data_IF_209458365871
#
_entry.id   IF_209458365871
#
_cell.length_a   1.000
_cell.length_b   1.000
_cell.length_c   1.000
_cell.angle_alpha   90.00
_cell.angle_beta   90.00
_cell.angle_gamma   90.00
#
_symmetry.space_group_name_H-M   'P 1'
#
loop_
_entity.id
_entity.type
_entity.pdbx_description
1 polymer ?
#
# COMPACT_ATOMS: atom_id res chain seq x y z
N UNK A 1 -30.07 17.63 -47.77
CA UNK A 1 -29.51 16.62 -46.92
C UNK A 1 -27.80 16.62 -46.29
N UNK A 2 -26.97 17.46 -46.79
CA UNK A 2 -25.32 17.56 -46.33
C UNK A 2 -25.78 18.29 -45.15
N UNK A 3 -26.53 19.21 -45.13
CA UNK A 3 -26.76 20.35 -43.76
C UNK A 3 -26.66 19.89 -42.48
N UNK A 4 -27.47 18.52 -42.54
CA UNK A 4 -27.57 17.81 -41.18
C UNK A 4 -26.27 16.91 -41.06
N UNK A 5 -25.87 16.44 -42.11
CA UNK A 5 -24.25 15.42 -41.65
C UNK A 5 -23.25 16.32 -40.59
N UNK A 6 -23.34 17.74 -41.58
CA UNK A 6 -22.14 18.57 -40.67
C UNK A 6 -22.95 18.62 -39.08
N UNK A 7 -23.59 18.65 -38.80
CA UNK A 7 -23.91 18.67 -37.01
C UNK A 7 -23.86 17.58 -36.49
N UNK A 8 -23.93 16.12 -36.94
CA UNK A 8 -23.22 14.97 -36.15
C UNK A 8 -21.99 15.19 -35.47
N UNK A 9 -21.05 15.75 -36.50
CA UNK A 9 -19.62 15.10 -36.53
C UNK A 9 -18.97 16.14 -35.62
N UNK A 10 -19.69 17.54 -35.38
CA UNK A 10 -19.53 18.73 -34.14
C UNK A 10 -19.33 17.91 -32.93
N UNK A 11 -20.56 17.33 -32.75
CA UNK A 11 -20.76 16.65 -31.18
C UNK A 11 -20.22 15.82 -30.39
N UNK A 12 -19.05 14.47 -31.82
CA UNK A 12 -18.50 13.43 -31.87
C UNK A 12 -17.05 13.93 -30.68
N UNK A 13 -16.80 15.27 -31.50
CA UNK A 13 -15.58 16.06 -31.05
C UNK A 13 -15.06 16.14 -29.78
N UNK A 14 -16.65 16.81 -28.74
CA UNK A 14 -16.69 16.82 -27.46
C UNK A 14 -16.22 15.44 -26.73
N UNK A 15 -16.01 14.22 -27.43
CA UNK A 15 -16.25 13.24 -25.96
C UNK A 15 -14.67 12.46 -26.21
N UNK A 16 -13.83 13.30 -26.40
CA UNK A 16 -12.32 12.97 -27.24
C UNK A 16 -11.33 13.94 -25.97
N UNK A 17 -11.85 13.79 -24.60
CA UNK A 17 -11.35 14.03 -23.86
C UNK A 17 -10.02 12.88 -23.86
N UNK A 18 -8.73 13.68 -23.68
CA UNK A 18 -7.41 12.65 -22.91
C UNK A 18 -7.74 11.53 -21.97
N UNK A 19 -8.08 10.48 -22.35
CA UNK A 19 -8.24 9.96 -21.11
C UNK A 19 -6.68 9.35 -20.92
N UNK A 20 -5.81 9.42 -21.50
CA UNK A 20 -4.00 9.14 -21.34
C UNK A 20 -3.38 9.72 -20.25
N UNK A 21 -4.39 10.98 -19.44
CA UNK A 21 -3.26 11.56 -17.84
C UNK A 21 -4.15 11.33 -17.32
N UNK A 22 -5.22 10.63 -16.48
CA UNK A 22 -5.69 10.28 -15.02
C UNK A 22 -4.08 9.73 -14.16
N UNK A 23 -3.39 10.58 -14.01
CA UNK A 23 -1.95 9.79 -13.39
C UNK A 23 -2.77 10.62 -11.87
N UNK A 24 -2.42 9.60 -11.33
CA UNK A 24 -2.77 9.77 -9.69
C UNK A 24 -1.50 10.78 -9.55
N UNK A 25 -1.78 11.87 -9.12
CA UNK A 25 -0.43 12.99 -8.72
C UNK A 25 -0.42 12.37 -7.36
N UNK A 26 1.08 12.16 -7.00
CA UNK A 26 1.92 11.43 -6.17
C UNK A 26 1.47 12.76 -4.60
N UNK A 27 0.72 11.90 -4.08
CA UNK A 27 0.43 12.98 -2.89
C UNK A 27 2.00 13.03 -2.00
N UNK A 28 2.09 14.04 -1.92
CA UNK A 28 3.54 14.54 -1.13
C UNK A 28 3.26 13.81 0.42
N UNK A 29 4.41 13.16 0.49
CA UNK A 29 4.36 12.74 2.08
C UNK A 29 4.80 13.03 2.60
N UNK A 30 4.70 12.62 3.56
CA UNK A 30 5.81 13.47 5.40
C UNK A 30 6.92 12.09 6.21
N UNK A 31 7.97 12.35 6.06
CA UNK A 31 8.95 11.68 7.12
C UNK A 31 8.09 11.44 8.38
N UNK A 32 8.07 9.87 8.81
CA UNK A 32 7.28 9.01 9.74
C UNK A 32 8.43 8.08 10.49
N UNK A 33 8.19 8.10 12.06
CA UNK A 33 8.56 6.50 12.50
C UNK A 33 7.50 6.17 13.13
N UNK A 34 7.22 5.11 13.01
CA UNK A 34 5.61 4.42 13.39
C UNK A 34 6.44 3.26 14.66
N UNK A 35 6.00 2.92 15.62
CA UNK A 35 6.04 1.59 16.19
C UNK A 35 5.27 0.96 16.11
N UNK A 36 5.10 -0.31 16.06
CA UNK A 36 4.00 -1.41 16.02
C UNK A 36 4.89 -2.78 15.47
N UNK A 37 3.55 -3.77 15.16
CA UNK A 37 3.52 -5.43 15.13
C UNK A 37 3.13 -5.27 13.31
N UNK A 38 4.68 -6.22 13.26
CA UNK A 38 4.64 -7.04 12.24
C UNK A 38 3.39 -7.68 11.87
N UNK A 39 2.64 -7.55 11.15
CA UNK A 39 1.32 -9.14 10.38
C UNK A 39 0.96 -9.12 8.95
N UNK A 40 0.70 -10.32 9.22
CA UNK A 40 0.29 -10.65 7.88
C UNK A 40 -0.92 -10.07 7.41
N UNK A 41 -0.90 -9.71 5.94
CA UNK A 41 -2.34 -8.21 5.95
C UNK A 41 -3.49 -9.25 6.16
N UNK A 42 -3.40 -10.83 5.52
CA UNK A 42 -4.79 -11.06 4.76
C UNK A 42 -5.35 -11.83 6.23
N UNK A 43 -4.49 -12.86 7.07
CA UNK A 43 -5.04 -13.32 8.32
C UNK A 43 -6.05 -12.18 9.00
N UNK A 44 -4.44 -10.86 9.40
CA UNK A 44 -5.13 -10.27 10.49
C UNK A 44 -6.69 -9.48 10.20
N UNK A 45 -6.58 -8.67 9.05
CA UNK A 45 -7.67 -8.33 8.05
C UNK A 45 -8.94 -9.02 8.42
N UNK A 46 -8.97 -10.78 8.27
CA UNK A 46 -9.83 -11.36 7.84
C UNK A 46 -10.69 -12.28 8.93
N UNK A 47 -9.67 -12.32 10.02
CA UNK A 47 -9.80 -13.09 11.11
C UNK A 47 -9.23 -12.67 12.46
N UNK A 48 -8.46 -11.63 12.38
CA UNK A 48 -7.52 -10.96 13.60
C UNK A 48 -6.61 -12.19 13.66
N UNK A 49 -6.15 -12.65 13.22
CA UNK A 49 -4.68 -13.52 13.70
C UNK A 49 -3.57 -12.69 13.40
N UNK A 50 -2.73 -13.00 14.68
CA UNK A 50 -1.82 -12.04 15.35
C UNK A 50 -0.82 -12.59 16.00
N UNK A 51 0.43 -12.27 16.35
CA UNK A 51 1.33 -12.75 17.67
C UNK A 51 1.95 -13.72 17.38
N UNK A 52 2.64 -14.83 18.26
CA UNK A 52 3.80 -15.32 18.46
C UNK A 52 3.10 -16.56 18.10
N UNK A 53 2.09 -17.10 18.27
CA UNK A 53 1.08 -18.42 17.85
C UNK A 53 0.57 -17.97 16.37
N UNK A 54 1.11 -17.24 16.16
CA UNK A 54 0.45 -17.10 14.34
C UNK A 54 1.83 -16.81 13.50
N UNK A 55 3.25 -16.95 14.08
CA UNK A 55 4.17 -16.41 13.47
C UNK A 55 4.91 -17.71 12.35
N UNK A 56 4.60 -18.60 12.11
CA UNK A 56 4.76 -19.60 11.56
C UNK A 56 4.11 -19.93 10.35
N UNK A 57 2.42 -19.29 10.54
CA UNK A 57 1.74 -19.71 9.52
C UNK A 57 1.90 -17.98 8.54
N UNK A 58 2.19 -16.99 9.30
CA UNK A 58 2.42 -15.45 8.84
C UNK A 58 3.66 -15.86 7.69
N UNK A 59 4.82 -16.68 8.24
CA UNK A 59 5.76 -16.70 7.56
C UNK A 59 5.93 -17.96 6.54
N UNK A 60 4.59 -18.89 6.09
CA UNK A 60 4.41 -19.50 4.72
C UNK A 60 3.56 -18.56 4.05
N UNK A 61 2.80 -17.34 4.43
CA UNK A 61 1.73 -16.93 3.62
C UNK A 61 3.20 -15.50 2.74
N UNK A 62 3.79 -15.29 3.94
CA UNK A 62 4.83 -14.10 3.20
C UNK A 62 5.36 -14.45 2.27
N UNK A 63 6.09 -15.66 2.41
CA UNK A 63 7.33 -16.71 1.19
C UNK A 63 6.24 -16.68 0.21
N UNK A 64 4.45 -17.19 0.02
CA UNK A 64 3.72 -17.21 -0.65
C UNK A 64 3.63 -15.79 -1.28
N UNK A 65 4.13 -14.58 -0.78
CA UNK A 65 3.81 -13.72 -1.20
C UNK A 65 2.72 -12.72 -0.72
N UNK A 66 2.18 -13.30 0.24
CA UNK A 66 0.95 -12.52 0.92
C UNK A 66 1.08 -11.23 1.92
N UNK A 67 0.86 -9.84 1.42
CA UNK A 67 1.71 -8.67 1.71
C UNK A 67 2.13 -8.45 3.31
N UNK A 68 3.02 -8.03 3.91
CA UNK A 68 3.05 -8.06 5.45
C UNK A 68 2.61 -6.33 5.71
N UNK A 69 2.45 -6.28 6.82
CA UNK A 69 2.01 -4.67 7.37
C UNK A 69 2.89 -4.27 8.15
N UNK A 70 3.11 -3.34 8.99
CA UNK A 70 2.67 -2.55 10.84
C UNK A 70 1.97 -2.50 11.15
N UNK A 71 1.22 -2.85 12.08
CA UNK A 71 -0.06 -2.23 12.76
C UNK A 71 0.57 -1.73 14.14
N UNK A 72 0.27 -0.48 13.71
CA UNK A 72 0.67 0.54 15.17
C UNK A 72 -0.82 0.08 16.42
N UNK A 73 -0.17 0.69 17.82
CA UNK A 73 -0.81 0.31 18.93
C UNK A 73 -2.53 1.21 18.55
N UNK A 74 -2.03 2.52 17.69
CA UNK A 74 -3.54 3.23 17.69
C UNK A 74 -4.45 2.35 16.66
N UNK A 75 -4.31 0.99 16.08
CA UNK A 75 -5.20 0.05 15.13
C UNK A 75 -4.68 0.60 13.85
N UNK A 76 -3.90 1.48 13.65
CA UNK A 76 -3.53 1.79 11.97
C UNK A 76 -2.74 0.98 11.22
N UNK A 77 -2.99 0.72 10.23
CA UNK A 77 -2.98 -0.45 9.53
C UNK A 77 -1.24 0.38 8.33
N UNK A 78 -0.35 0.50 8.58
CA UNK A 78 0.67 0.58 7.50
C UNK A 78 1.32 -0.45 7.24
N UNK A 79 0.88 0.07 4.80
CA UNK A 79 1.25 -1.15 4.20
C UNK A 79 2.54 -0.58 3.77
N UNK A 80 3.72 -1.02 3.46
CA UNK A 80 4.80 -1.24 2.97
C UNK A 80 4.77 -0.82 1.75
N UNK A 81 5.17 0.09 1.05
CA UNK A 81 5.09 0.20 -0.74
C UNK A 81 6.73 0.90 -1.26
N UNK A 82 6.55 0.75 -2.26
CA UNK A 82 7.79 1.35 -3.46
C UNK A 82 7.46 1.93 -4.17
N UNK A 83 7.90 3.37 -4.23
CA UNK A 83 7.99 4.25 -5.44
C UNK A 83 8.62 3.64 -6.69
N UNK A 84 9.46 2.87 -6.67
CA UNK A 84 9.81 1.74 -7.92
C UNK A 84 8.76 0.92 -8.89
N UNK A 85 8.56 0.57 -9.69
CA UNK A 85 7.53 -0.33 -10.17
C UNK A 85 8.34 -1.73 -10.07
N UNK A 86 7.54 -2.58 -10.25
CA UNK A 86 7.62 -4.36 -9.68
C UNK A 86 8.81 -4.74 -8.49
N UNK A 87 8.84 -3.60 -7.24
CA UNK A 87 9.72 -3.73 -6.07
C UNK A 87 8.89 -4.05 -5.08
N UNK A 88 8.28 -5.71 -4.74
CA UNK A 88 8.06 -6.02 -3.28
C UNK A 88 8.65 -5.86 -2.28
N UNK A 89 7.94 -5.43 -1.21
CA UNK A 89 8.28 -4.75 -0.15
C UNK A 89 8.63 -5.68 0.80
N UNK A 90 8.14 -7.11 1.03
CA UNK A 90 7.85 -8.16 2.09
C UNK A 90 9.16 -8.12 2.79
N UNK A 91 10.49 -8.46 1.91
CA UNK A 91 11.56 -8.68 2.22
C UNK A 91 12.07 -7.59 3.61
N UNK A 92 11.67 -6.85 3.53
CA UNK A 92 12.08 -5.70 4.32
C UNK A 92 11.41 -5.96 5.81
N UNK A 93 10.48 -6.69 5.77
CA UNK A 93 9.47 -7.39 7.21
C UNK A 93 9.85 -8.97 7.98
N UNK A 94 10.00 -9.44 6.88
CA UNK A 94 10.27 -11.07 6.84
C UNK A 94 10.64 -11.63 8.36
N UNK A 95 12.08 -11.00 8.68
CA UNK A 95 12.85 -11.20 9.59
C UNK A 95 12.28 -10.50 10.93
N UNK A 96 11.09 -10.00 10.69
CA UNK A 96 10.34 -9.44 12.29
C UNK A 96 8.77 -9.56 12.09
N UNK A 97 8.63 -10.85 11.66
CA UNK A 97 7.46 -11.15 11.69
C UNK A 97 6.68 -11.85 12.75
N UNK A 98 5.23 -11.07 12.90
CA UNK A 98 4.79 -11.20 14.47
C UNK A 98 5.86 -10.72 15.34
N UNK A 99 6.44 -9.38 15.46
CA UNK A 99 7.62 -8.92 16.02
C UNK A 99 6.68 -7.40 16.20
N UNK A 100 7.86 -6.92 17.11
CA UNK A 100 7.38 -5.18 16.92
C UNK A 100 8.59 -5.17 16.82
N UNK A 101 8.62 -3.76 16.26
CA UNK A 101 9.69 -3.02 14.89
C UNK A 101 9.62 -1.28 14.92
N UNK A 102 10.36 -0.78 15.14
CA UNK A 102 10.14 1.00 15.01
C UNK A 102 10.28 0.60 13.21
N UNK A 103 9.62 1.51 12.69
CA UNK A 103 10.18 1.88 10.93
C UNK A 103 10.07 3.30 10.76
N UNK A 104 11.36 3.87 9.80
CA UNK A 104 11.25 4.55 9.69
C UNK A 104 10.90 4.85 7.72
N UNK A 105 10.31 6.24 7.60
CA UNK A 105 10.09 6.06 6.03
C UNK A 105 9.24 7.15 6.03
N UNK A 106 9.05 7.50 4.05
CA UNK A 106 8.07 8.30 3.54
C UNK A 106 6.45 7.95 3.68
N UNK A 107 5.40 8.44 4.66
CA UNK A 107 4.26 8.15 4.50
C UNK A 107 3.37 8.95 3.79
N UNK A 108 2.57 7.99 3.43
CA UNK A 108 1.20 8.44 2.45
C UNK A 108 0.13 8.39 2.57
N UNK A 109 -0.89 9.38 2.83
CA UNK A 109 -2.54 8.63 2.93
C UNK A 109 -3.29 8.88 1.58
N UNK A 110 -3.39 7.33 1.21
CA UNK A 110 -3.70 7.50 -0.28
C UNK A 110 -5.16 6.99 -0.79
N UNK A 111 -6.35 7.42 -0.95
CA UNK A 111 -7.55 7.18 -0.70
C UNK A 111 -7.86 5.87 0.33
N UNK A 112 -7.65 6.04 1.35
CA UNK A 112 -7.78 5.66 2.80
C UNK A 112 -6.59 4.39 3.05
N UNK A 113 -5.78 4.03 2.41
CA UNK A 113 -4.49 3.86 2.81
C UNK A 113 -3.35 4.46 3.47
N UNK A 114 -3.25 3.98 4.67
CA UNK A 114 -1.73 4.30 5.32
C UNK A 114 -0.32 3.81 4.58
N UNK A 115 -0.20 4.70 3.88
CA UNK A 115 1.07 3.56 3.16
C UNK A 115 2.84 4.18 3.35
N UNK A 116 3.64 3.26 3.42
CA UNK A 116 5.10 3.76 4.02
C UNK A 116 6.08 3.00 3.19
N UNK A 117 6.84 4.22 2.64
CA UNK A 117 8.19 3.88 1.65
C UNK A 117 9.12 3.72 2.98
N UNK A 118 9.26 2.48 3.23
CA UNK A 118 10.20 2.06 4.79
C UNK A 118 11.52 2.11 3.69
N UNK A 119 12.57 3.46 4.80
CA UNK A 119 13.58 3.67 4.99
C UNK A 119 14.84 2.92 5.78
N UNK A 120 13.98 2.70 7.26
CA UNK A 120 14.59 1.47 7.97
C UNK A 120 13.64 1.01 8.79
N UNK A 121 13.89 -0.51 9.21
CA UNK A 121 12.98 -1.08 10.08
C UNK A 121 14.60 -1.39 11.23
N UNK A 122 14.02 -1.81 12.49
CA UNK A 122 14.77 -2.34 13.48
C UNK A 122 13.36 -2.72 14.91
N UNK A 123 13.98 -3.92 15.29
CA UNK A 123 13.42 -4.33 16.62
C UNK A 123 13.14 -3.33 17.47
N UNK A 124 12.10 -3.65 18.05
CA UNK A 124 11.31 -2.39 18.93
C UNK A 124 11.24 -3.59 20.69
N UNK A 125 11.26 -2.66 21.31
CA UNK A 125 10.74 -3.47 22.66
C UNK A 125 9.78 -3.38 23.11
#
# INVERSE_FOLDING_TARGET
>A
MLKRVLACTAVLALCALPLAAQGHAATAGNEMTITGQVVDLNCFTTNGASGAGHKACAQACAKAGVPLGVLSSDGTIYVPVSSKPGDPQNSKLEQFIEAKVKVTGMHRMVSGLHTIEIKTVSAAT
#
